data_IF_566902100658
#
_entry.id   IF_566902100658
#
_cell.length_a   1.000
_cell.length_b   1.000
_cell.length_c   1.000
_cell.angle_alpha   90.00
_cell.angle_beta   90.00
_cell.angle_gamma   90.00
#
_symmetry.space_group_name_H-M   'P 1'
#
loop_
_entity.id
_entity.type
_entity.pdbx_description
1 polymer ?
#
# COMPACT_ATOMS: atom_id res chain seq x y z
N UNK A 1 4.52 25.43 17.49
CA UNK A 1 3.76 24.33 16.68
C UNK A 1 4.84 23.85 15.71
N UNK A 2 5.36 22.35 15.61
CA UNK A 2 6.08 21.89 14.41
C UNK A 2 4.75 21.78 13.57
N UNK A 3 4.65 21.91 12.16
CA UNK A 3 3.72 22.60 11.34
C UNK A 3 3.58 20.62 11.09
N UNK A 4 2.50 20.13 11.28
CA UNK A 4 2.29 18.51 11.01
C UNK A 4 2.90 17.92 9.63
N UNK A 5 4.25 17.78 9.94
CA UNK A 5 5.09 17.89 8.76
C UNK A 5 5.25 16.65 8.00
N UNK A 6 5.50 16.81 6.90
CA UNK A 6 5.49 15.81 6.12
C UNK A 6 5.15 14.57 6.21
N UNK A 7 4.09 14.00 5.38
CA UNK A 7 3.39 12.56 5.04
C UNK A 7 4.28 11.58 4.29
N UNK A 8 5.27 10.95 4.52
CA UNK A 8 5.71 9.63 3.89
C UNK A 8 5.21 9.19 2.46
N UNK A 9 3.62 9.34 2.46
CA UNK A 9 2.82 8.58 1.68
C UNK A 9 2.64 9.25 0.76
N UNK A 10 2.44 10.99 1.08
CA UNK A 10 2.12 11.77 0.02
C UNK A 10 3.54 12.16 -0.74
N UNK A 11 4.72 11.97 -0.11
CA UNK A 11 5.43 12.14 -0.77
C UNK A 11 6.12 10.97 -1.84
N UNK A 12 5.62 10.22 -1.90
CA UNK A 12 5.39 8.49 -2.61
C UNK A 12 4.48 8.86 -3.39
N UNK A 13 3.37 9.62 -3.17
CA UNK A 13 2.26 9.93 -4.41
C UNK A 13 2.76 10.78 -5.25
N UNK A 14 3.78 11.54 -4.77
CA UNK A 14 4.66 12.67 -5.39
C UNK A 14 5.92 12.27 -6.43
N UNK A 15 5.95 10.89 -6.19
CA UNK A 15 7.65 10.62 -6.91
C UNK A 15 8.52 11.01 -6.07
N UNK A 16 8.35 11.54 -4.57
CA UNK A 16 9.48 12.09 -3.63
C UNK A 16 9.93 10.53 -2.74
N UNK A 17 10.73 10.00 -3.09
CA UNK A 17 11.20 8.97 -2.18
C UNK A 17 12.43 9.13 -1.13
N UNK A 18 12.27 9.11 0.20
CA UNK A 18 13.45 8.95 1.33
C UNK A 18 14.15 8.05 1.17
N UNK A 19 13.58 6.62 0.87
CA UNK A 19 14.02 5.30 1.05
C UNK A 19 14.08 4.69 -0.19
N UNK A 20 15.28 4.94 -1.09
CA UNK A 20 15.22 4.28 -2.24
C UNK A 20 15.10 2.42 -2.29
N UNK A 21 13.92 2.06 -3.27
CA UNK A 21 14.07 1.02 -3.66
C UNK A 21 12.42 0.39 -2.53
N UNK A 22 12.94 1.24 -1.65
CA UNK A 22 11.56 0.46 -0.39
C UNK A 22 10.69 1.45 -0.44
N UNK A 23 10.46 2.49 -0.77
CA UNK A 23 9.03 3.89 -1.22
C UNK A 23 8.91 3.43 -2.79
N UNK A 24 9.44 2.69 -3.56
CA UNK A 24 8.83 2.37 -4.65
C UNK A 24 7.64 1.56 -4.50
N UNK A 25 6.27 1.79 -5.06
CA UNK A 25 5.61 1.05 -5.09
C UNK A 25 5.99 0.37 -6.45
N UNK A 26 5.50 -1.20 -5.85
CA UNK A 26 5.61 -2.50 -7.21
C UNK A 26 4.12 -2.78 -7.94
N UNK A 27 3.16 -1.99 -7.09
CA UNK A 27 1.77 -2.03 -7.63
C UNK A 27 1.21 -0.03 -7.59
N UNK A 28 0.55 0.38 -8.71
CA UNK A 28 -0.31 1.41 -8.49
C UNK A 28 -1.24 1.56 -9.56
N UNK A 29 -2.57 2.10 -9.01
CA UNK A 29 -3.72 2.65 -10.10
C UNK A 29 -3.39 3.73 -9.93
N UNK A 30 -4.93 4.10 -10.16
CA UNK A 30 -5.15 5.70 -9.71
C UNK A 30 -5.70 6.02 -8.61
N UNK A 31 -6.18 5.13 -7.66
CA UNK A 31 -6.79 5.32 -6.12
C UNK A 31 -5.79 4.98 -5.13
N UNK A 32 -5.19 3.53 -5.53
CA UNK A 32 -4.01 3.19 -4.39
C UNK A 32 -2.97 2.68 -5.07
N UNK A 33 -1.88 2.66 -4.16
CA UNK A 33 -0.87 1.96 -4.29
C UNK A 33 -0.53 0.80 -3.07
N UNK A 34 0.44 -0.13 -4.03
CA UNK A 34 0.85 -1.37 -2.39
C UNK A 34 2.69 -1.23 -2.63
N UNK A 35 3.06 -1.04 -1.62
CA UNK A 35 4.11 -0.81 -1.06
C UNK A 35 4.53 -2.00 0.07
N UNK A 36 6.29 -2.16 -0.35
CA UNK A 36 6.79 -3.10 1.09
C UNK A 36 6.94 -2.30 2.19
N UNK A 37 6.33 -3.03 3.37
CA UNK A 37 6.12 -2.42 4.46
C UNK A 37 7.54 -2.07 5.37
N UNK A 38 7.91 -1.08 6.04
CA UNK A 38 8.96 -0.46 6.72
C UNK A 38 8.74 -1.84 8.25
N UNK A 39 10.23 -2.61 8.60
CA UNK A 39 9.74 -3.40 9.74
C UNK A 39 8.30 -4.43 9.74
N UNK A 40 8.29 -5.46 8.53
CA UNK A 40 7.03 -6.11 8.71
C UNK A 40 7.72 -7.47 9.64
N UNK A 41 6.36 -7.82 10.04
CA UNK A 41 6.04 -9.44 10.82
C UNK A 41 6.60 -10.24 10.33
N UNK A 42 6.18 -10.30 8.92
CA UNK A 42 6.32 -11.77 8.21
C UNK A 42 7.09 -11.23 6.48
N UNK A 43 7.73 -11.95 5.70
CA UNK A 43 8.24 -11.69 4.87
C UNK A 43 6.91 -11.47 3.22
N UNK A 44 7.01 -10.71 2.46
CA UNK A 44 5.84 -10.20 1.60
C UNK A 44 4.43 -8.94 2.28
N UNK A 45 4.75 -8.66 3.58
CA UNK A 45 3.81 -7.69 4.34
C UNK A 45 4.10 -6.49 3.30
N UNK A 46 2.89 -6.25 2.89
CA UNK A 46 2.34 -4.88 2.12
C UNK A 46 1.23 -4.47 2.47
N UNK A 47 1.58 -2.85 2.19
CA UNK A 47 1.12 -1.79 2.71
C UNK A 47 0.29 -1.62 0.89
N UNK A 48 -1.27 -1.08 1.96
CA UNK A 48 -2.22 -0.84 0.23
C UNK A 48 -1.96 0.51 0.99
N UNK A 49 -2.10 0.98 0.10
CA UNK A 49 -2.14 2.80 0.78
C UNK A 49 -3.18 3.47 -0.46
N UNK A 50 -3.80 4.47 -0.22
CA UNK A 50 -4.77 5.18 -0.30
C UNK A 50 -3.80 6.50 -1.32
N UNK A 51 -4.16 6.90 -2.74
CA UNK A 51 -3.51 8.13 -3.08
C UNK A 51 -4.08 9.59 -2.68
N UNK A 52 -5.39 9.40 -1.96
CA UNK A 52 -5.63 10.31 -0.95
C UNK A 52 -5.52 10.30 0.22
N UNK A 53 -5.00 11.55 0.74
CA UNK A 53 -4.61 11.84 2.01
C UNK A 53 -5.90 11.64 2.98
N UNK A 54 -5.97 10.44 3.81
CA UNK A 54 -6.80 10.20 4.96
C UNK A 54 -6.56 9.43 5.99
N UNK A 55 -7.34 9.58 6.90
CA UNK A 55 -7.01 9.09 8.29
C UNK A 55 -7.25 7.18 8.26
N UNK A 56 -8.25 7.08 7.21
CA UNK A 56 -8.66 5.72 7.46
C UNK A 56 -9.74 5.28 5.90
N UNK A 57 -9.54 4.02 5.51
CA UNK A 57 -10.00 3.28 4.53
C UNK A 57 -10.98 2.65 5.04
N UNK A 58 -11.83 3.29 5.64
CA UNK A 58 -13.27 2.50 5.94
C UNK A 58 -14.67 2.45 5.26
N UNK A 59 -14.11 3.79 3.63
CA UNK A 59 -15.30 4.08 2.77
C UNK A 59 -14.56 3.23 1.32
N UNK A 60 -13.24 2.59 1.20
CA UNK A 60 -13.01 1.73 0.79
C UNK A 60 -12.99 0.51 0.81
N UNK A 61 -13.73 0.08 1.56
CA UNK A 61 -13.23 -1.56 2.00
C UNK A 61 -14.80 -2.36 0.98
N UNK A 62 -15.90 -1.72 1.60
CA UNK A 62 -16.88 -2.13 0.24
C UNK A 62 -16.69 -1.35 -0.73
N UNK A 63 -15.87 -1.38 -1.44
CA UNK A 63 -15.56 -0.54 -2.77
C UNK A 63 -15.01 -1.73 -4.03
N UNK A 64 -15.48 -2.20 -5.04
CA UNK A 64 -15.39 -2.68 -6.30
C UNK A 64 -13.78 -2.54 -6.40
N UNK A 65 -13.43 -1.17 -6.80
CA UNK A 65 -12.32 -0.53 -6.63
C UNK A 65 -10.83 -1.14 -5.89
N UNK A 66 -11.41 -1.59 -4.65
CA UNK A 66 -10.53 -1.87 -3.65
C UNK A 66 -10.07 -3.57 -4.23
N UNK A 67 -11.02 -4.12 -4.10
CA UNK A 67 -11.12 -5.24 -4.89
C UNK A 67 -10.19 -5.86 -6.06
N UNK A 68 -10.74 -5.01 -6.74
CA UNK A 68 -10.05 -4.62 -8.65
C UNK A 68 -8.83 -4.63 -8.47
N UNK A 69 -8.42 -3.83 -7.24
CA UNK A 69 -6.64 -3.55 -7.15
C UNK A 69 -5.94 -4.61 -6.92
N UNK A 70 -6.75 -5.48 -5.59
CA UNK A 70 -6.14 -6.30 -4.74
C UNK A 70 -5.93 -7.31 -5.78
N UNK A 71 -7.18 -7.52 -6.60
CA UNK A 71 -6.55 -8.60 -7.79
C UNK A 71 -5.38 -8.14 -8.54
N UNK A 72 -4.60 -7.29 -8.87
CA UNK A 72 -3.19 -6.96 -9.11
C UNK A 72 -2.38 -7.12 -8.46
N UNK A 73 -2.57 -7.36 -7.34
CA UNK A 73 -1.54 -7.33 -6.03
C UNK A 73 -1.52 -8.90 -5.35
N UNK A 74 -1.87 -9.23 -5.21
CA UNK A 74 -2.03 -10.79 -4.94
C UNK A 74 -1.60 -11.89 -5.70
N UNK A 75 -1.68 -12.02 -6.40
CA UNK A 75 -1.00 -12.94 -7.69
C UNK A 75 0.53 -12.62 -7.47
N UNK A 76 1.74 -11.84 -7.41
CA UNK A 76 2.81 -11.71 -7.38
C UNK A 76 3.28 -12.27 -5.94
N UNK A 77 2.71 -11.90 -4.94
CA UNK A 77 2.80 -11.21 -3.29
C UNK A 77 2.70 -13.23 -3.08
N UNK A 78 1.74 -14.27 -4.36
CA UNK A 78 1.12 -15.63 -3.33
C UNK A 78 2.82 -16.27 -4.55
N UNK A 79 2.71 -15.56 -5.59
CA UNK A 79 3.68 -16.15 -6.23
C UNK A 79 5.21 -16.77 -5.19
N UNK A 80 5.24 -15.54 -4.91
CA UNK A 80 7.18 -15.24 -4.22
C UNK A 80 7.19 -15.69 -2.99
N UNK A 81 5.69 -15.37 -1.82
CA UNK A 81 5.94 -15.51 -0.90
C UNK A 81 4.80 -16.83 -0.24
N UNK A 82 4.32 -17.48 -1.47
CA UNK A 82 3.13 -18.59 -0.94
C UNK A 82 1.83 -17.85 -0.41
N UNK A 83 1.11 -18.90 0.58
CA UNK A 83 -0.76 -18.53 0.21
C UNK A 83 -0.76 -17.75 1.67
N UNK A 84 -2.32 -16.62 1.29
CA UNK A 84 -2.31 -15.72 2.36
C UNK A 84 -2.39 -16.53 3.66
N UNK A 85 -1.88 -15.83 4.89
CA UNK A 85 -2.08 -16.69 6.22
C UNK A 85 -3.08 -16.17 6.51
N UNK A 86 -4.16 -14.87 6.42
CA UNK A 86 -5.30 -14.53 6.77
C UNK A 86 -6.35 -13.73 5.62
N UNK A 87 -7.51 -14.09 5.62
CA UNK A 87 -8.30 -13.84 4.16
C UNK A 87 -9.25 -12.44 5.45
N UNK A 88 -9.02 -11.14 4.79
CA UNK A 88 -10.17 -10.22 5.06
C UNK A 88 -11.14 -10.64 5.08
N UNK A 89 -12.22 -10.86 6.02
CA UNK A 89 -13.87 -11.13 5.40
C UNK A 89 -14.44 -10.40 4.99
#
# INVERSE_FOLDING_TARGET
MEPFGICRFCDIVLGEYQYNEIDEPFASNDAFFAIASIGPLVEGWTLIVSKSHQLSMREAYDRPMLADFLGSVLPPLIRQYGSLIARIP
#
